data_IF_507630577374
#
_entry.id   IF_507630577374
#
_cell.length_a   1.000
_cell.length_b   1.000
_cell.length_c   1.000
_cell.angle_alpha   90.00
_cell.angle_beta   90.00
_cell.angle_gamma   90.00
#
_symmetry.space_group_name_H-M   'P 1'
#
loop_
_entity.id
_entity.type
_entity.pdbx_description
1 polymer ?
#
# COMPACT_ATOMS: atom_id res chain seq x y z
N UNK A 1 8.16 59.97 73.72
CA UNK A 1 9.69 59.00 73.54
C UNK A 1 9.86 58.63 71.63
N UNK A 2 10.07 59.02 70.89
CA UNK A 2 10.51 59.05 69.60
C UNK A 2 11.85 58.40 69.72
N UNK A 3 12.14 57.60 69.52
CA UNK A 3 13.27 57.18 68.94
C UNK A 3 13.79 57.42 67.94
N UNK A 4 14.58 58.54 67.41
CA UNK A 4 15.24 58.67 66.04
C UNK A 4 16.39 57.21 65.78
N UNK A 5 15.92 56.42 65.44
CA UNK A 5 17.46 55.52 64.75
C UNK A 5 17.81 55.32 63.15
N UNK A 6 18.71 56.76 63.56
CA UNK A 6 19.28 57.19 61.99
C UNK A 6 20.50 55.60 61.64
N UNK A 7 19.51 55.42 60.25
CA UNK A 7 20.61 54.59 59.63
C UNK A 7 21.09 55.00 58.32
N UNK A 8 22.54 55.00 58.47
CA UNK A 8 23.77 55.27 57.30
C UNK A 8 23.04 54.58 56.05
N UNK A 9 22.79 55.78 55.01
CA UNK A 9 22.85 55.02 53.73
C UNK A 9 24.03 54.94 53.19
N UNK A 10 24.88 53.46 52.77
CA UNK A 10 25.23 53.44 52.40
C UNK A 10 25.40 53.86 50.92
N UNK A 11 26.32 55.47 50.23
CA UNK A 11 26.87 55.53 49.14
C UNK A 11 27.53 54.47 48.13
N UNK A 12 27.45 54.29 47.32
CA UNK A 12 28.41 53.32 46.35
C UNK A 12 28.34 51.89 46.23
N UNK A 13 27.82 51.78 45.45
CA UNK A 13 28.03 50.56 44.16
C UNK A 13 27.67 50.56 42.80
N UNK A 14 28.15 51.45 42.44
CA UNK A 14 28.47 51.65 40.69
C UNK A 14 29.39 50.75 40.05
N UNK A 15 28.97 49.12 39.64
CA UNK A 15 29.59 48.28 39.07
C UNK A 15 29.00 48.34 37.77
N UNK A 16 29.92 49.06 37.46
CA UNK A 16 30.04 48.76 35.65
C UNK A 16 30.09 47.65 35.00
N UNK A 17 28.85 46.85 34.66
CA UNK A 17 29.66 45.66 34.16
C UNK A 17 30.15 45.78 33.35
N UNK A 18 31.21 45.20 32.84
CA UNK A 18 32.11 45.16 32.10
C UNK A 18 31.37 43.75 31.20
N UNK A 19 31.41 44.97 30.14
CA UNK A 19 31.23 44.39 28.59
C UNK A 19 31.82 43.61 28.08
N UNK A 20 32.24 42.27 28.69
CA UNK A 20 33.81 41.52 27.53
C UNK A 20 33.08 42.00 26.14
N UNK A 21 34.46 42.46 25.47
CA UNK A 21 34.64 42.62 24.11
C UNK A 21 34.00 41.32 23.34
N UNK A 22 33.28 41.18 22.47
CA UNK A 22 33.03 40.32 22.02
C UNK A 22 34.08 39.77 21.09
N UNK A 23 34.16 38.42 20.82
CA UNK A 23 35.57 37.36 20.33
C UNK A 23 35.54 38.15 18.69
N UNK A 24 36.49 38.08 18.03
CA UNK A 24 36.27 38.22 16.66
C UNK A 24 35.87 37.36 15.48
N UNK A 25 35.14 37.03 14.60
CA UNK A 25 34.50 36.33 13.77
C UNK A 25 34.39 36.39 12.57
N UNK A 26 34.31 35.05 11.78
CA UNK A 26 34.09 35.29 10.16
C UNK A 26 32.50 35.53 9.76
N UNK A 27 32.78 36.85 8.58
CA UNK A 27 31.48 37.06 7.87
C UNK A 27 31.10 35.49 7.18
N UNK A 28 30.02 35.41 7.49
CA UNK A 28 29.10 34.32 6.54
C UNK A 28 28.97 34.60 4.91
N UNK A 29 29.70 35.70 4.53
CA UNK A 29 29.20 36.23 3.25
C UNK A 29 30.45 35.74 2.38
N UNK A 30 31.83 37.26 2.63
CA UNK A 30 33.16 37.34 2.45
C UNK A 30 33.86 36.64 3.25
N UNK A 31 33.65 35.54 4.27
CA UNK A 31 34.48 34.64 5.15
C UNK A 31 35.64 35.75 5.90
N UNK A 32 35.91 37.39 5.69
CA UNK A 32 36.68 37.65 6.45
C UNK A 32 36.51 37.66 7.65
N UNK A 33 37.58 38.28 8.82
CA UNK A 33 37.23 38.24 10.40
C UNK A 33 37.17 40.17 10.38
N UNK A 34 36.15 40.07 11.69
CA UNK A 34 35.54 41.12 12.08
C UNK A 34 35.80 41.08 13.32
N UNK A 35 35.06 42.61 13.94
CA UNK A 35 35.12 42.66 15.36
C UNK A 35 33.17 42.93 14.98
N UNK A 36 32.01 41.97 15.63
CA UNK A 36 30.96 42.25 15.78
C UNK A 36 30.67 43.18 17.03
N UNK A 37 29.66 44.28 16.72
CA UNK A 37 29.15 45.04 17.49
C UNK A 37 28.14 44.42 18.29
N UNK A 38 27.44 43.20 18.42
CA UNK A 38 26.75 42.34 19.48
C UNK A 38 26.83 40.99 19.46
N UNK A 39 26.40 40.21 20.07
CA UNK A 39 26.60 38.56 19.63
C UNK A 39 25.54 38.04 18.64
N UNK A 40 24.59 38.59 18.05
CA UNK A 40 23.85 38.05 17.37
C UNK A 40 24.13 38.44 15.66
N UNK A 41 25.11 39.31 15.80
CA UNK A 41 26.02 40.29 13.98
C UNK A 41 26.93 38.81 13.86
N UNK A 42 26.32 38.43 12.44
CA UNK A 42 27.33 37.42 11.63
C UNK A 42 28.03 38.03 10.44
N UNK A 43 27.67 39.55 10.11
CA UNK A 43 28.66 40.20 8.93
C UNK A 43 28.80 41.34 9.27
N UNK A 44 29.91 41.45 8.14
CA UNK A 44 31.19 42.34 8.75
C UNK A 44 30.60 44.10 8.24
N UNK A 45 29.55 44.00 7.54
CA UNK A 45 28.75 45.08 7.06
C UNK A 45 27.26 45.40 6.54
N UNK A 46 26.65 46.09 6.84
CA UNK A 46 24.98 46.18 6.46
C UNK A 46 24.49 45.43 5.43
N UNK A 47 25.27 45.46 3.89
CA UNK A 47 24.62 45.16 3.08
C UNK A 47 25.15 43.34 2.79
N UNK A 48 26.08 42.74 3.57
CA UNK A 48 26.30 41.59 3.91
C UNK A 48 25.04 41.26 5.07
N UNK A 49 24.52 41.64 5.76
CA UNK A 49 23.58 41.58 6.79
C UNK A 49 22.41 41.53 5.99
N UNK A 50 22.10 42.16 5.15
CA UNK A 50 20.44 42.60 3.97
C UNK A 50 20.40 40.98 3.44
N UNK A 51 21.80 40.24 2.56
CA UNK A 51 22.04 39.54 2.05
C UNK A 51 21.38 38.45 3.40
N UNK A 52 22.20 38.11 4.27
CA UNK A 52 21.95 37.08 4.82
C UNK A 52 20.82 36.88 5.41
N UNK A 53 20.09 38.40 5.48
CA UNK A 53 18.15 38.40 5.65
C UNK A 53 17.61 37.46 4.80
N UNK A 54 18.36 37.80 3.31
CA UNK A 54 17.24 37.63 2.17
C UNK A 54 17.48 36.04 2.18
N UNK A 55 18.74 35.57 2.44
CA UNK A 55 18.87 33.97 2.02
C UNK A 55 18.20 33.59 3.39
N UNK A 56 18.27 33.61 4.37
CA UNK A 56 17.26 32.87 5.39
C UNK A 56 15.90 33.09 4.75
N UNK A 57 15.32 33.78 4.55
CA UNK A 57 13.57 34.05 4.16
C UNK A 57 13.58 33.86 3.12
N UNK A 58 14.25 33.16 2.28
CA UNK A 58 14.21 32.99 0.66
C UNK A 58 14.15 30.94 1.32
N UNK A 59 14.99 30.67 2.07
CA UNK A 59 15.17 29.47 2.70
C UNK A 59 13.93 28.87 3.74
N UNK A 60 13.26 29.33 4.49
CA UNK A 60 11.88 29.62 4.71
C UNK A 60 10.84 29.40 4.39
N UNK A 61 10.84 30.03 2.99
CA UNK A 61 9.70 30.46 2.13
C UNK A 61 9.91 28.81 1.48
N UNK A 62 10.82 28.37 1.16
CA UNK A 62 11.02 27.07 0.07
C UNK A 62 10.89 26.04 1.07
N UNK A 63 11.00 26.35 2.60
CA UNK A 63 10.44 24.55 3.68
C UNK A 63 9.38 24.86 3.85
N UNK A 64 8.74 26.39 3.59
CA UNK A 64 7.28 26.14 4.36
C UNK A 64 6.37 25.83 2.75
N UNK A 65 6.91 26.30 1.46
CA UNK A 65 6.36 25.57 0.53
C UNK A 65 6.62 24.36 0.53
N UNK A 66 7.72 23.33 0.47
CA UNK A 66 7.98 22.27 0.49
C UNK A 66 6.78 21.55 1.39
N UNK A 67 6.51 22.18 2.96
CA UNK A 67 5.92 21.73 3.72
C UNK A 67 4.27 21.40 3.78
N UNK A 68 3.76 22.57 2.93
CA UNK A 68 2.86 22.53 2.41
C UNK A 68 2.50 21.71 1.06
N UNK A 69 3.43 21.62 0.48
CA UNK A 69 3.32 20.28 -0.98
C UNK A 69 2.83 18.89 -0.25
N UNK A 70 3.95 18.10 0.39
CA UNK A 70 3.98 17.34 1.47
C UNK A 70 2.44 16.74 2.30
N UNK A 71 2.14 17.82 2.83
CA UNK A 71 0.70 17.98 3.47
C UNK A 71 -0.40 17.73 2.69
N UNK A 72 -0.33 18.60 1.41
CA UNK A 72 -1.40 18.42 0.49
C UNK A 72 -1.40 17.07 -0.86
N UNK A 73 -0.12 16.72 -0.20
CA UNK A 73 0.21 15.12 -1.07
C UNK A 73 -0.41 13.89 -0.11
N UNK A 74 0.24 14.67 1.38
CA UNK A 74 -0.93 13.12 2.36
C UNK A 74 -2.06 13.33 2.55
N UNK A 75 -2.96 14.60 2.50
CA UNK A 75 -4.37 14.59 2.43
C UNK A 75 -4.95 14.28 1.04
N UNK A 76 -4.34 14.36 0.04
CA UNK A 76 -5.14 13.52 -0.93
C UNK A 76 -5.23 12.47 -1.34
N UNK A 77 -3.55 11.63 -0.91
CA UNK A 77 -3.51 9.84 -0.85
C UNK A 77 -4.59 9.79 0.49
N UNK A 78 -5.09 10.33 1.71
CA UNK A 78 -5.57 9.33 2.93
C UNK A 78 -7.30 9.77 2.44
N UNK A 79 -7.64 11.29 1.36
CA UNK A 79 -8.94 11.41 0.23
C UNK A 79 -9.18 10.19 -0.64
N UNK A 80 -8.11 9.80 -1.01
CA UNK A 80 -8.26 8.79 -2.53
C UNK A 80 -8.16 7.16 -1.49
N UNK A 81 -7.96 7.24 -0.46
CA UNK A 81 -7.84 5.85 0.72
C UNK A 81 -9.06 5.36 1.03
N UNK A 82 -9.79 7.01 1.45
CA UNK A 82 -11.11 6.91 2.41
C UNK A 82 -12.22 6.14 1.31
N UNK A 83 -11.49 7.24 0.11
CA UNK A 83 -12.69 7.14 -1.12
C UNK A 83 -12.88 5.84 -2.05
N UNK A 84 -11.58 4.98 -1.63
CA UNK A 84 -11.49 3.25 -2.01
C UNK A 84 -12.22 2.36 -1.25
N UNK A 85 -11.97 2.71 -0.06
CA UNK A 85 -12.82 1.59 0.99
C UNK A 85 -14.22 2.06 1.12
N UNK A 86 -14.79 3.24 1.16
CA UNK A 86 -16.10 3.58 0.62
C UNK A 86 -16.67 3.05 -0.42
N UNK A 87 -15.62 3.01 -1.46
CA UNK A 87 -16.52 2.03 -2.83
C UNK A 87 -16.40 0.47 -2.97
N UNK A 88 -15.45 0.25 -2.01
CA UNK A 88 -15.14 -1.14 -1.72
C UNK A 88 -16.62 -1.82 -0.78
N UNK A 89 -16.99 -1.16 0.41
CA UNK A 89 -17.50 -1.44 1.39
C UNK A 89 -19.10 -1.65 1.07
N UNK A 90 -19.54 -0.79 -0.59
CA UNK A 90 -20.48 -0.87 -1.38
C UNK A 90 -21.16 -1.97 -2.39
N UNK A 91 -19.95 -2.54 -2.40
CA UNK A 91 -19.41 -3.79 -3.58
C UNK A 91 -20.71 -4.87 -2.90
N UNK A 92 -21.53 -5.04 -4.03
CA UNK A 92 -21.99 -6.30 -3.80
C UNK A 92 -21.45 -7.63 -3.92
N UNK A 93 -21.75 -8.41 -2.95
CA UNK A 93 -20.97 -9.99 -3.08
C UNK A 93 -20.72 -10.93 -4.36
N UNK A 94 -21.36 -10.41 -5.46
CA UNK A 94 -20.92 -10.71 -6.71
C UNK A 94 -19.47 -10.43 -7.21
N UNK A 95 -19.54 -9.28 -6.91
CA UNK A 95 -17.91 -8.80 -7.25
C UNK A 95 -16.38 -9.32 -6.16
N UNK A 96 -17.03 -9.84 -4.88
CA UNK A 96 -16.30 -10.64 -4.28
C UNK A 96 -15.93 -12.08 -4.63
N UNK A 97 -17.55 -12.63 -5.39
CA UNK A 97 -16.82 -13.93 -6.20
C UNK A 97 -16.46 -13.98 -7.12
N UNK A 98 -16.59 -12.76 -7.91
CA UNK A 98 -15.60 -12.90 -9.18
C UNK A 98 -13.91 -12.64 -8.92
N UNK A 99 -13.62 -11.84 -7.87
CA UNK A 99 -12.66 -12.01 -7.37
C UNK A 99 -11.68 -13.08 -7.17
N UNK A 100 -12.60 -14.42 -6.23
CA UNK A 100 -11.87 -15.35 -5.47
C UNK A 100 -12.09 -16.18 -7.29
N UNK A 101 -13.29 -16.34 -7.71
CA UNK A 101 -12.99 -17.07 -9.10
C UNK A 101 -11.92 -16.85 -9.74
N UNK A 102 -11.55 -15.57 -10.23
CA UNK A 102 -10.62 -15.03 -10.85
C UNK A 102 -9.25 -15.69 -10.41
N UNK A 103 -8.82 -15.61 -9.10
CA UNK A 103 -7.95 -16.73 -8.39
C UNK A 103 -7.99 -17.68 -8.52
N UNK A 104 -9.06 -18.38 -8.09
CA UNK A 104 -8.90 -19.84 -8.71
C UNK A 104 -8.18 -20.14 -9.99
N UNK A 105 -9.14 -19.31 -10.88
CA UNK A 105 -8.46 -19.51 -12.22
C UNK A 105 -7.33 -19.69 -12.62
N UNK A 106 -6.98 -18.88 -11.86
CA UNK A 106 -5.47 -18.32 -12.58
C UNK A 106 -4.83 -19.70 -11.67
N UNK A 107 -5.02 -20.16 -10.26
CA UNK A 107 -4.05 -20.92 -9.58
C UNK A 107 -4.16 -22.03 -10.85
N UNK A 108 -5.34 -22.86 -10.79
CA UNK A 108 -5.89 -24.06 -11.50
C UNK A 108 -4.91 -24.13 -12.90
N UNK A 109 -4.54 -22.61 -13.95
CA UNK A 109 -4.13 -22.34 -14.81
C UNK A 109 -2.60 -22.77 -14.39
N UNK A 110 -2.11 -22.51 -13.79
CA UNK A 110 -0.67 -22.45 -12.98
C UNK A 110 -0.31 -23.84 -12.62
N UNK A 111 -1.00 -24.49 -11.51
CA UNK A 111 -0.86 -25.46 -11.40
C UNK A 111 -0.99 -26.87 -12.35
N UNK A 112 -2.12 -26.57 -13.66
CA UNK A 112 -1.86 -27.21 -14.33
C UNK A 112 -0.77 -27.03 -15.82
N UNK A 113 -0.19 -26.34 -15.07
CA UNK A 113 0.88 -25.81 -16.81
C UNK A 113 1.34 -26.17 -17.61
N UNK A 114 2.07 -27.53 -17.03
CA UNK A 114 2.85 -28.56 -17.89
C UNK A 114 2.16 -29.49 -18.33
N UNK A 115 0.89 -29.84 -17.59
CA UNK A 115 -0.17 -30.80 -18.26
C UNK A 115 -1.04 -30.47 -19.45
N UNK A 116 -1.31 -31.49 -20.64
CA UNK A 116 -1.87 -31.34 -21.81
C UNK A 116 -3.48 -30.50 -21.08
N UNK A 117 -4.27 -30.48 -22.30
CA UNK A 117 -5.55 -30.01 -21.99
C UNK A 117 -6.49 -31.13 -21.40
N UNK A 118 -7.35 -31.29 -20.23
CA UNK A 118 -8.21 -32.45 -19.87
C UNK A 118 -8.40 -33.34 -20.59
N UNK A 119 -9.11 -32.38 -21.46
CA UNK A 119 -10.16 -33.07 -22.45
C UNK A 119 -9.78 -33.60 -23.59
N UNK A 120 -8.72 -33.28 -24.30
CA UNK A 120 -8.26 -33.59 -25.62
C UNK A 120 -6.87 -33.92 -25.39
N UNK A 121 -6.47 -34.18 -24.23
CA UNK A 121 -5.34 -34.60 -24.65
C UNK A 121 -3.96 -34.12 -25.45
N UNK A 122 -3.93 -32.87 -25.65
CA UNK A 122 -3.63 -32.14 -26.43
C UNK A 122 -2.86 -31.03 -25.81
N UNK A 123 -1.27 -30.24 -26.56
CA UNK A 123 -0.63 -28.78 -25.74
C UNK A 123 -1.27 -27.81 -27.15
N UNK A 124 -1.75 -26.68 -26.89
CA UNK A 124 -2.54 -26.13 -27.68
C UNK A 124 -1.45 -24.25 -27.68
N UNK A 125 -1.25 -23.61 -28.91
CA UNK A 125 -1.02 -22.61 -29.04
C UNK A 125 -1.78 -21.50 -28.22
N UNK A 126 -3.08 -21.68 -28.08
CA UNK A 126 -4.35 -21.06 -27.68
C UNK A 126 -4.48 -20.76 -26.47
N UNK A 127 -5.56 -20.03 -26.29
CA UNK A 127 -6.29 -19.81 -25.05
C UNK A 127 -6.29 -21.05 -23.94
N UNK A 128 -6.14 -21.00 -22.69
CA UNK A 128 -6.43 -22.09 -21.67
C UNK A 128 -6.97 -21.14 -20.75
N UNK A 129 -8.31 -22.09 -20.07
CA UNK A 129 -8.85 -21.95 -19.26
C UNK A 129 -9.27 -22.64 -18.07
N UNK A 130 -9.36 -22.31 -16.72
CA UNK A 130 -10.39 -23.62 -16.14
C UNK A 130 -11.72 -23.82 -16.03
N UNK A 131 -11.52 -25.44 -16.98
CA UNK A 131 -12.50 -25.94 -17.04
C UNK A 131 -13.26 -26.71 -16.07
N UNK A 132 -14.56 -26.69 -15.26
CA UNK A 132 -15.37 -27.31 -14.75
C UNK A 132 -15.67 -28.61 -14.93
N UNK A 133 -15.50 -29.75 -14.79
CA UNK A 133 -16.16 -30.96 -14.94
C UNK A 133 -17.83 -30.88 -14.57
N UNK A 134 -17.82 -30.73 -13.40
CA UNK A 134 -19.55 -30.35 -13.28
C UNK A 134 -19.62 -28.94 -12.96
N UNK A 135 -20.81 -28.20 -13.93
CA UNK A 135 -20.75 -26.96 -14.35
C UNK A 135 -20.85 -26.00 -12.48
N UNK A 136 -20.44 -25.14 -12.59
CA UNK A 136 -20.75 -23.86 -11.56
C UNK A 136 -22.02 -23.73 -11.17
N UNK A 137 -22.53 -23.53 -12.36
CA UNK A 137 -24.10 -23.44 -12.52
C UNK A 137 -24.86 -24.46 -11.50
N UNK A 138 -24.92 -25.67 -12.11
CA UNK A 138 -25.35 -26.56 -11.31
C UNK A 138 -25.24 -27.22 -10.00
N UNK A 139 -23.82 -27.14 -9.95
CA UNK A 139 -23.21 -27.77 -8.71
C UNK A 139 -22.22 -26.43 -8.06
N UNK A 140 -22.86 -25.43 -7.35
CA UNK A 140 -21.87 -24.37 -6.96
C UNK A 140 -21.43 -24.84 -5.68
N UNK A 141 -21.78 -25.76 -5.09
CA UNK A 141 -20.54 -26.42 -4.00
C UNK A 141 -19.31 -26.93 -4.38
N UNK A 142 -19.69 -27.24 -6.13
CA UNK A 142 -18.22 -27.50 -6.12
C UNK A 142 -17.39 -26.51 -7.04
N UNK A 143 -17.64 -25.56 -6.69
CA UNK A 143 -16.70 -23.75 -7.72
C UNK A 143 -15.84 -23.87 -7.25
N UNK A 144 -15.01 -24.36 -6.24
CA UNK A 144 -13.72 -23.54 -5.72
C UNK A 144 -12.98 -25.23 -5.21
N UNK A 145 -14.01 -26.24 -5.84
CA UNK A 145 -13.10 -27.68 -5.67
C UNK A 145 -12.33 -28.12 -6.82
N UNK A 146 -10.78 -27.95 -6.69
CA UNK A 146 -9.84 -28.33 -7.14
C UNK A 146 -9.91 -29.76 -8.37
N UNK A 147 -10.97 -30.39 -7.67
CA UNK A 147 -10.54 -31.65 -8.19
C UNK A 147 -12.08 -31.65 -9.78
N UNK A 148 -12.48 -30.52 -9.24
CA UNK A 148 -13.66 -30.38 -9.83
C UNK A 148 -13.17 -29.58 -11.43
N UNK A 149 -12.16 -28.73 -11.14
CA UNK A 149 -11.53 -27.58 -12.07
C UNK A 149 -10.31 -27.91 -12.82
N UNK A 150 -9.86 -28.15 -13.77
CA UNK A 150 -8.48 -28.66 -14.34
C UNK A 150 -8.34 -27.58 -15.79
N UNK A 151 -7.32 -27.48 -16.28
CA UNK A 151 -6.49 -26.67 -17.63
C UNK A 151 -7.14 -27.51 -18.67
N UNK A 152 -8.16 -26.55 -19.12
CA UNK A 152 -8.51 -26.74 -20.48
C UNK A 152 -8.58 -25.96 -21.62
N UNK A 153 -8.51 -26.28 -22.75
CA UNK A 153 -8.26 -25.45 -24.15
C UNK A 153 -9.83 -24.65 -24.44
N UNK A 154 -9.40 -23.45 -25.02
CA UNK A 154 -10.66 -22.95 -25.92
C UNK A 154 -11.63 -23.64 -26.43
N UNK A 155 -11.01 -24.37 -27.10
CA UNK A 155 -11.80 -25.34 -28.08
C UNK A 155 -12.90 -25.98 -27.58
N UNK A 156 -12.34 -27.11 -26.24
CA UNK A 156 -13.16 -27.91 -25.57
C UNK A 156 -14.12 -27.32 -24.88
N UNK A 157 -13.31 -26.14 -24.20
CA UNK A 157 -13.99 -25.68 -22.70
C UNK A 157 -15.37 -24.85 -23.67
N UNK A 158 -15.23 -24.17 -24.50
CA UNK A 158 -16.22 -22.83 -25.27
C UNK A 158 -16.96 -23.41 -26.13
N UNK A 159 -16.37 -24.63 -27.11
CA UNK A 159 -17.30 -24.73 -28.18
C UNK A 159 -17.81 -26.25 -28.10
N UNK A 160 -17.42 -27.16 -27.12
CA UNK A 160 -17.73 -28.43 -27.19
C UNK A 160 -18.55 -28.45 -25.85
N UNK A 161 -19.08 -27.72 -25.12
CA UNK A 161 -20.09 -27.61 -24.17
C UNK A 161 -19.11 -28.81 -22.96
N UNK A 162 -17.55 -28.09 -22.58
CA UNK A 162 -17.07 -28.49 -21.77
C UNK A 162 -16.39 -29.82 -22.40
N UNK A 163 -16.56 -30.98 -23.23
CA UNK A 163 -16.01 -32.02 -23.66
C UNK A 163 -16.21 -32.79 -22.80
N UNK A 164 -17.12 -33.00 -21.89
CA UNK A 164 -17.13 -34.09 -20.68
C UNK A 164 -17.11 -35.56 -20.94
N UNK A 165 -17.70 -35.85 -22.12
CA UNK A 165 -17.36 -37.53 -22.45
C UNK A 165 -15.66 -37.93 -22.61
N UNK A 166 -14.90 -37.01 -23.19
CA UNK A 166 -13.60 -36.91 -22.87
C UNK A 166 -12.82 -36.38 -21.71
N UNK A 167 -13.36 -35.57 -21.31
CA UNK A 167 -12.88 -35.20 -19.52
C UNK A 167 -13.05 -35.96 -19.00
N UNK A 168 -13.91 -36.75 -18.45
CA UNK A 168 -14.86 -37.70 -17.59
C UNK A 168 -13.04 -38.82 -17.76
N UNK A 169 -12.61 -40.06 -19.00
CA UNK A 169 -11.84 -40.75 -18.78
C UNK A 169 -10.60 -40.12 -17.96
N UNK A 170 -10.27 -39.27 -18.42
CA UNK A 170 -8.39 -38.75 -18.36
C UNK A 170 -8.90 -38.23 -16.45
N UNK A 171 -10.33 -37.55 -15.96
CA UNK A 171 -10.27 -37.34 -14.49
C UNK A 171 -10.05 -37.87 -14.07
N UNK A 172 -10.79 -39.08 -13.99
CA UNK A 172 -10.28 -40.65 -13.34
C UNK A 172 -9.09 -41.27 -13.30
N UNK A 173 -8.24 -40.61 -14.37
CA UNK A 173 -6.82 -41.01 -14.70
C UNK A 173 -5.87 -40.02 -13.67
N UNK A 174 -6.20 -38.97 -13.36
CA UNK A 174 -5.88 -37.99 -12.65
C UNK A 174 -5.95 -37.83 -11.46
N UNK A 175 -7.72 -38.00 -11.06
CA UNK A 175 -8.04 -38.06 -9.32
C UNK A 175 -7.92 -39.46 -8.95
N UNK A 176 -8.24 -40.09 -9.92
CA UNK A 176 -8.53 -41.53 -9.40
C UNK A 176 -9.88 -41.49 -9.10
N UNK A 177 -10.19 -43.29 -9.00
CA UNK A 177 -11.80 -43.73 -9.01
C UNK A 177 -12.74 -43.32 -7.64
N UNK A 178 -11.69 -43.00 -6.58
CA UNK A 178 -12.37 -42.77 -5.72
C UNK A 178 -12.81 -41.19 -4.79
N UNK A 179 -11.80 -40.54 -5.53
CA UNK A 179 -12.11 -39.19 -5.86
C UNK A 179 -13.17 -38.40 -6.81
N UNK A 180 -13.17 -39.43 -7.78
CA UNK A 180 -14.32 -38.94 -9.04
C UNK A 180 -15.94 -39.58 -8.35
N UNK A 181 -15.43 -40.11 -8.03
CA UNK A 181 -17.03 -41.10 -7.49
C UNK A 181 -17.32 -39.87 -5.97
N UNK A 182 -16.55 -38.92 -5.20
CA UNK A 182 -16.39 -38.37 -3.82
C UNK A 182 -17.36 -36.90 -4.67
N UNK A 183 -16.84 -36.31 -6.00
CA UNK A 183 -17.00 -35.73 -7.06
C UNK A 183 -18.55 -35.78 -7.51
N UNK A 184 -18.77 -37.00 -7.94
CA UNK A 184 -20.34 -37.32 -8.22
C UNK A 184 -21.35 -37.46 -7.04
N UNK A 185 -20.73 -37.71 -5.65
CA UNK A 185 -22.27 -37.43 -4.38
C UNK A 185 -22.53 -35.91 -4.34
N UNK A 186 -23.54 -36.08 -3.93
CA UNK A 186 -24.41 -35.07 -3.65
C UNK A 186 -24.14 -33.95 -2.46
N UNK A 187 -23.29 -32.87 -2.36
CA UNK A 187 -23.02 -32.33 -1.31
C UNK A 187 -23.51 -30.78 -0.47
N UNK A 188 -23.90 -30.65 0.36
CA UNK A 188 -25.26 -29.65 1.05
C UNK A 188 -24.73 -28.44 0.25
N UNK A 189 -25.27 -27.49 0.10
CA UNK A 189 -25.16 -25.81 -0.41
C UNK A 189 -24.21 -25.03 0.60
N UNK A 190 -23.34 -24.81 0.10
CA UNK A 190 -22.37 -24.09 0.36
C UNK A 190 -22.88 -22.41 0.65
N UNK A 191 -23.78 -21.70 1.28
CA UNK A 191 -23.53 -20.43 1.46
C UNK A 191 -22.88 -19.06 1.53
N UNK A 192 -21.66 -19.49 1.01
CA UNK A 192 -20.93 -18.00 0.87
C UNK A 192 -20.68 -16.68 1.05
N UNK A 193 -20.30 -16.26 2.21
CA UNK A 193 -20.37 -14.98 2.65
C UNK A 193 -19.29 -13.84 1.79
N UNK A 194 -19.14 -12.81 1.87
CA UNK A 194 -18.39 -12.05 1.72
C UNK A 194 -16.54 -12.12 2.43
N UNK A 195 -16.59 -12.46 3.32
CA UNK A 195 -15.74 -12.89 3.73
C UNK A 195 -15.26 -14.20 3.73
N UNK A 196 -16.00 -15.23 3.33
CA UNK A 196 -15.34 -16.57 2.62
C UNK A 196 -14.52 -16.35 1.20
N UNK A 197 -15.46 -15.23 0.36
CA UNK A 197 -14.50 -15.64 -0.74
C UNK A 197 -13.41 -14.59 -0.92
N UNK A 198 -13.44 -13.52 -0.05
CA UNK A 198 -12.10 -12.91 0.40
C UNK A 198 -10.98 -14.05 0.99
N UNK A 199 -11.29 -14.72 1.43
CA UNK A 199 -10.61 -15.93 2.24
C UNK A 199 -10.03 -16.53 1.28
N UNK A 200 -10.71 -16.89 0.33
CA UNK A 200 -10.44 -17.89 -1.01
C UNK A 200 -9.72 -17.01 -2.04
N UNK A 201 -10.27 -15.91 -2.13
CA UNK A 201 -9.40 -15.12 -3.04
C UNK A 201 -7.72 -14.71 -2.66
N UNK A 202 -7.61 -14.57 -1.22
CA UNK A 202 -6.32 -14.62 -0.99
C UNK A 202 -5.44 -16.00 -0.18
N UNK A 203 -6.30 -16.89 -0.36
CA UNK A 203 -5.82 -18.38 -0.92
C UNK A 203 -4.97 -18.78 -1.87
N UNK A 204 -5.63 -18.05 -3.12
CA UNK A 204 -5.63 -18.32 -4.32
C UNK A 204 -4.16 -17.49 -5.12
N UNK A 205 -4.19 -16.34 -4.40
CA UNK A 205 -3.29 -15.28 -4.36
C UNK A 205 -1.97 -15.34 -3.93
N UNK A 206 -1.83 -16.10 -3.37
CA UNK A 206 -0.73 -16.23 -2.30
C UNK A 206 0.42 -17.08 -2.95
#
# INVERSE_FOLDING_TARGET
MITFINYCVPNGIGGEIEMKKPARRKCKICCEWFMPKYSNIWWCNPDHGAELAIKKRNRDREKAEQALKKKRQQELAEQKDKLKARKLAVKHISYFKNQAQQAFNAFIRERDKDLPCISCGRFHKGQYHAGHYRTTKAHPELRFDEDNAHKQCSACNNYLSGNIINYKPRLIEKIGQERFDALMMPRPLMKWRREDYERICDEYRA
#
